data_IF_141936750703
#
_entry.id   IF_141936750703
#
_cell.length_a   1.000
_cell.length_b   1.000
_cell.length_c   1.000
_cell.angle_alpha   90.00
_cell.angle_beta   90.00
_cell.angle_gamma   90.00
#
_symmetry.space_group_name_H-M   'P 1'
#
loop_
_entity.id
_entity.type
_entity.pdbx_description
1 polymer ?
#
# COMPACT_ATOMS: atom_id res chain seq x y z
N UNK A 1 -1.02 -8.42 -0.29
CA UNK A 1 -1.58 -8.88 -1.79
C UNK A 1 -0.96 -10.69 -2.11
N UNK A 2 -1.37 -11.12 -2.62
CA UNK A 2 -1.35 -12.29 -3.69
C UNK A 2 0.21 -12.03 -4.73
N UNK A 3 1.21 -12.34 -4.94
CA UNK A 3 2.24 -12.33 -6.14
C UNK A 3 1.85 -11.65 -7.19
N UNK A 4 0.68 -12.80 -7.97
CA UNK A 4 -0.44 -12.28 -8.89
C UNK A 4 -0.63 -10.85 -8.73
N UNK A 5 -0.81 -10.36 -7.80
CA UNK A 5 -1.43 -8.83 -7.78
C UNK A 5 -0.83 -8.15 -7.72
N UNK A 6 1.00 -8.39 -7.62
CA UNK A 6 2.08 -7.61 -7.65
C UNK A 6 3.11 -7.83 -9.03
N UNK A 7 2.41 -8.80 -9.86
CA UNK A 7 3.06 -8.54 -10.74
C UNK A 7 1.67 -7.99 -12.11
N UNK A 8 0.61 -7.85 -11.55
CA UNK A 8 -0.56 -6.95 -12.40
C UNK A 8 -0.07 -5.82 -12.12
N UNK A 9 0.46 -5.07 -11.17
CA UNK A 9 0.56 -4.33 -10.66
C UNK A 9 1.85 -3.72 -11.40
N UNK A 10 3.05 -4.15 -11.28
CA UNK A 10 4.28 -4.21 -11.98
C UNK A 10 3.88 -3.82 -13.67
N UNK A 11 2.83 -4.62 -14.54
CA UNK A 11 2.82 -4.48 -15.15
C UNK A 11 1.76 -2.90 -15.77
N UNK A 12 1.02 -2.86 -15.00
CA UNK A 12 0.16 -1.70 -15.05
C UNK A 12 0.58 -0.40 -14.36
N UNK A 13 1.94 -0.23 -13.90
CA UNK A 13 2.80 0.83 -13.45
C UNK A 13 2.79 1.65 -14.42
N UNK A 14 3.50 1.83 -15.49
CA UNK A 14 3.72 1.94 -16.95
C UNK A 14 2.16 3.11 -17.58
N UNK A 15 1.51 1.91 -17.52
CA UNK A 15 -0.17 2.35 -17.96
C UNK A 15 -1.02 3.27 -17.11
N UNK A 16 -0.36 3.31 -15.55
CA UNK A 16 -1.41 3.94 -14.96
C UNK A 16 -0.64 4.72 -13.70
N UNK A 17 -1.11 5.75 -13.94
CA UNK A 17 -0.37 6.63 -13.14
C UNK A 17 -0.71 6.94 -12.17
N UNK A 18 -2.00 6.61 -11.82
CA UNK A 18 -2.99 6.62 -10.37
C UNK A 18 -2.32 5.48 -9.47
N UNK A 19 -2.14 4.02 -10.10
CA UNK A 19 -1.56 2.91 -9.65
C UNK A 19 -0.54 3.08 -8.93
N UNK A 20 0.83 3.97 -10.21
CA UNK A 20 1.87 4.12 -9.95
C UNK A 20 2.11 4.74 -8.52
N UNK A 21 1.24 5.96 -8.40
CA UNK A 21 1.05 6.64 -7.52
C UNK A 21 1.00 6.10 -5.82
N UNK A 22 -0.50 5.39 -6.39
CA UNK A 22 -0.68 4.30 -5.05
C UNK A 22 0.58 3.30 -4.49
N UNK A 23 1.34 2.71 -5.58
CA UNK A 23 2.16 1.93 -4.95
C UNK A 23 2.88 2.56 -4.66
N UNK A 24 3.56 3.76 -4.55
CA UNK A 24 4.59 4.46 -4.43
C UNK A 24 4.61 4.89 -2.57
N UNK A 25 2.95 5.23 -2.87
CA UNK A 25 2.52 5.47 -1.47
C UNK A 25 2.38 4.04 -0.51
N UNK A 26 2.49 3.22 -1.02
CA UNK A 26 2.22 1.88 -0.06
C UNK A 26 3.83 1.66 0.25
N UNK A 27 4.71 1.59 -0.89
CA UNK A 27 6.08 1.30 0.04
C UNK A 27 6.33 2.32 0.66
N UNK A 28 6.04 3.62 0.80
CA UNK A 28 6.48 4.77 2.08
C UNK A 28 5.81 4.32 2.94
N UNK A 29 4.35 4.08 3.48
CA UNK A 29 3.58 3.73 4.52
C UNK A 29 4.34 2.35 5.17
N UNK A 30 5.10 1.19 4.37
CA UNK A 30 5.55 0.42 4.49
C UNK A 30 7.10 0.69 5.09
N UNK A 31 7.53 1.37 4.95
CA UNK A 31 8.78 1.82 5.12
C UNK A 31 8.89 2.57 6.50
N UNK A 32 7.79 3.40 6.66
CA UNK A 32 7.17 3.71 7.47
C UNK A 32 7.18 2.99 8.66
N UNK A 33 6.08 2.15 8.82
CA UNK A 33 5.27 1.14 9.39
C UNK A 33 6.85 0.17 9.95
N UNK A 34 7.64 -0.14 9.13
CA UNK A 34 8.76 -1.06 9.42
C UNK A 34 9.96 -0.21 10.41
N UNK A 35 9.81 1.17 10.28
CA UNK A 35 10.36 2.17 11.34
C UNK A 35 10.04 1.70 12.65
N UNK A 36 8.24 1.86 13.07
CA UNK A 36 8.20 2.00 13.94
C UNK A 36 7.99 0.39 14.38
N UNK A 37 8.34 -0.60 13.52
CA UNK A 37 8.00 -1.96 14.13
C UNK A 37 9.61 -2.32 14.40
N UNK A 38 10.62 -1.84 14.04
CA UNK A 38 12.19 -1.84 14.50
C UNK A 38 12.40 -1.07 15.86
N UNK A 39 11.57 -0.24 16.31
CA UNK A 39 11.37 0.25 18.06
C UNK A 39 11.34 -1.15 18.78
N UNK A 40 11.96 -1.07 19.94
CA UNK A 40 11.59 -2.06 20.87
C UNK A 40 10.40 -1.63 21.51
N UNK A 41 10.43 0.34 21.67
CA UNK A 41 9.14 0.35 22.41
C UNK A 41 8.36 1.51 21.52
N UNK A 42 7.37 1.72 21.50
CA UNK A 42 6.83 2.72 21.38
C UNK A 42 6.15 3.25 22.40
N UNK A 43 6.25 5.08 22.03
CA UNK A 43 5.76 5.82 23.22
C UNK A 43 4.34 6.15 22.38
N UNK A 44 2.55 6.60 23.28
CA UNK A 44 1.85 6.72 23.31
C UNK A 44 1.18 7.31 21.39
N UNK A 45 2.20 8.05 21.54
CA UNK A 45 1.75 9.00 19.98
C UNK A 45 2.55 8.03 19.19
N UNK A 46 3.45 7.63 18.88
CA UNK A 46 4.07 6.52 18.44
C UNK A 46 3.20 5.89 17.91
N UNK A 47 2.50 5.00 18.52
CA UNK A 47 1.75 3.99 18.90
C UNK A 47 0.12 4.36 17.64
N UNK A 48 -0.02 5.61 18.18
CA UNK A 48 -1.47 6.34 17.20
C UNK A 48 -1.07 6.00 15.73
N UNK A 49 0.13 6.93 15.42
CA UNK A 49 0.84 7.09 14.16
C UNK A 49 0.52 6.11 13.78
N UNK A 50 1.62 4.48 14.40
CA UNK A 50 1.73 3.33 13.68
C UNK A 50 0.21 3.13 13.10
N UNK A 51 -0.61 3.02 14.08
CA UNK A 51 -2.04 2.71 13.62
C UNK A 51 -2.72 3.87 12.31
N UNK A 52 -3.04 4.91 12.21
CA UNK A 52 -2.60 5.56 11.20
C UNK A 52 -2.49 5.55 9.88
N UNK A 53 -0.99 4.66 10.22
CA UNK A 53 -0.64 4.09 8.70
C UNK A 53 -0.58 3.14 8.45
N UNK A 54 -1.63 2.46 8.95
CA UNK A 54 -1.65 0.72 8.92
C UNK A 54 -3.47 0.92 8.17
N UNK A 55 -3.92 2.49 8.82
CA UNK A 55 -4.99 2.35 8.10
C UNK A 55 -4.96 2.90 6.44
N UNK A 56 -4.00 4.43 6.46
CA UNK A 56 -3.58 4.60 5.15
C UNK A 56 -3.11 3.18 4.49
N UNK A 57 -2.66 2.52 5.20
CA UNK A 57 -1.68 0.90 4.27
C UNK A 57 -3.04 0.64 3.36
N UNK A 58 -4.07 0.36 4.21
CA UNK A 58 -5.14 -0.75 4.11
C UNK A 58 -5.99 -0.01 2.98
N UNK A 59 -6.34 1.00 3.50
CA UNK A 59 -6.86 2.13 2.37
C UNK A 59 -6.49 2.14 0.94
N UNK A 60 -4.82 2.47 0.61
CA UNK A 60 -4.15 2.04 -0.02
C UNK A 60 -4.44 0.81 -0.87
N UNK A 61 -4.59 -0.31 -0.13
CA UNK A 61 -4.62 -1.49 -0.59
C UNK A 61 -6.19 -1.69 -1.21
N UNK A 62 -7.03 -1.04 -0.70
CA UNK A 62 -8.64 -1.28 -1.47
C UNK A 62 -8.23 -0.79 -2.51
N UNK A 63 -8.03 0.58 -2.82
CA UNK A 63 -7.72 1.62 -3.68
C UNK A 63 -6.97 0.57 -4.49
N UNK A 64 -5.91 -0.04 -4.40
CA UNK A 64 -5.42 -1.15 -6.02
C UNK A 64 -6.04 -1.72 -5.96
N UNK A 65 -6.53 -2.52 -4.88
CA UNK A 65 -7.59 -3.84 -5.35
C UNK A 65 -8.87 -2.90 -6.41
N UNK A 66 -9.34 -2.02 -6.07
CA UNK A 66 -10.53 -1.64 -6.85
C UNK A 66 -9.96 -1.60 -8.47
N UNK A 67 -8.66 -0.94 -8.67
CA UNK A 67 -7.85 -0.53 -10.01
C UNK A 67 -7.89 -2.32 -10.59
N UNK A 68 -7.66 -3.20 -9.92
CA UNK A 68 -7.24 -4.48 -10.56
C UNK A 68 -8.21 -5.18 -10.58
N UNK A 69 -9.27 -4.87 -10.28
CA UNK A 69 -10.77 -5.06 -10.56
C UNK A 69 -11.20 -4.63 -11.50
N UNK A 70 -11.14 -3.53 -12.07
CA UNK A 70 -11.52 -2.81 -13.35
C UNK A 70 -10.60 -3.77 -14.00
N UNK A 71 -9.25 -3.62 -13.88
CA UNK A 71 -8.54 -4.16 -15.48
C UNK A 71 -9.02 -5.94 -15.30
N UNK A 72 -9.17 -6.76 -14.11
CA UNK A 72 -9.83 -8.00 -14.40
C UNK A 72 -10.80 -8.37 -14.83
N UNK A 73 -12.12 -7.04 -14.69
CA UNK A 73 -13.16 -7.49 -15.35
C UNK A 73 -13.81 -6.53 -16.64
N UNK A 74 -12.27 -5.78 -17.37
CA UNK A 74 -12.08 -5.15 -18.33
C UNK A 74 -11.49 -6.15 -19.34
N UNK A 75 -11.32 -7.41 -18.80
CA UNK A 75 -10.77 -8.05 -20.38
C UNK A 75 -11.70 -9.19 -20.53
#
# INVERSE_FOLDING_TARGET
>A
MEESDIELIRKLLPNDEELRRLWTEHLDLEKKLEQYNKKHYLSSEEEMKRKEIQKLKLAGKDRIEEILSKYRKGA
#
